data_IF_597110032371
#
_entry.id   IF_597110032371
#
_cell.length_a   1.000
_cell.length_b   1.000
_cell.length_c   1.000
_cell.angle_alpha   90.00
_cell.angle_beta   90.00
_cell.angle_gamma   90.00
#
_symmetry.space_group_name_H-M   'P 1'
#
loop_
_entity.id
_entity.type
_entity.pdbx_description
1 polymer ?
#
# COMPACT_ATOMS: atom_id res chain seq x y z
N UNK A 1 0.91 -24.00 12.18
CA UNK A 1 0.08 -24.76 11.41
C UNK A 1 -0.41 -23.82 10.50
N UNK A 2 -0.32 -24.01 9.01
CA UNK A 2 -0.65 -23.38 7.92
C UNK A 2 -2.43 -23.26 7.51
N UNK A 3 -3.04 -23.55 8.31
CA UNK A 3 -4.71 -23.78 9.07
C UNK A 3 -5.10 -22.54 10.04
N UNK A 4 -4.34 -21.48 10.58
CA UNK A 4 -4.42 -20.91 11.94
C UNK A 4 -5.33 -19.47 10.78
N UNK A 5 -6.47 -19.11 11.68
CA UNK A 5 -7.32 -18.15 11.38
C UNK A 5 -6.33 -17.28 10.84
N UNK A 6 -5.20 -16.71 11.23
CA UNK A 6 -4.36 -15.83 10.98
C UNK A 6 -3.63 -15.64 9.39
N UNK A 7 -3.65 -16.79 9.13
CA UNK A 7 -3.01 -17.58 7.92
C UNK A 7 -3.63 -16.75 6.76
N UNK A 8 -5.25 -17.53 7.19
CA UNK A 8 -6.52 -16.75 5.94
C UNK A 8 -6.49 -15.58 5.97
N UNK A 9 -6.18 -14.88 6.86
CA UNK A 9 -6.64 -13.09 6.95
C UNK A 9 -5.00 -12.95 6.37
N UNK A 10 -4.01 -12.97 6.52
CA UNK A 10 -3.06 -12.85 5.73
C UNK A 10 -2.90 -13.11 4.16
N UNK A 11 -3.77 -13.98 3.86
CA UNK A 11 -3.95 -14.72 1.94
C UNK A 11 -4.85 -13.44 1.53
N UNK A 12 -5.86 -13.40 2.32
CA UNK A 12 -7.16 -12.83 1.52
C UNK A 12 -7.52 -11.76 2.06
N UNK A 13 -7.07 -10.92 3.20
CA UNK A 13 -7.31 -9.11 3.51
C UNK A 13 -6.00 -8.82 3.26
N UNK A 14 -4.53 -9.34 3.94
CA UNK A 14 -3.72 -8.36 4.43
C UNK A 14 -2.99 -8.68 2.88
N UNK A 15 -2.56 -9.59 2.00
CA UNK A 15 -1.88 -9.42 0.74
C UNK A 15 -2.56 -8.59 -0.56
N UNK A 16 -3.79 -8.66 -0.65
CA UNK A 16 -4.69 -7.83 -1.47
C UNK A 16 -4.54 -6.49 -1.09
N UNK A 17 -4.36 -6.14 0.30
CA UNK A 17 -4.59 -4.41 0.96
C UNK A 17 -3.13 -3.93 0.39
N UNK A 18 -2.11 -4.95 0.80
CA UNK A 18 -0.84 -4.15 0.41
C UNK A 18 -0.34 -3.80 -1.01
N UNK A 19 -1.20 -5.42 -2.18
CA UNK A 19 -0.79 -5.03 -3.13
C UNK A 19 -1.46 -4.13 -4.04
N UNK A 20 -2.76 -3.31 -3.73
CA UNK A 20 -3.83 -2.21 -4.33
C UNK A 20 -2.64 -1.06 -3.60
N UNK A 21 -2.23 -0.84 -2.43
CA UNK A 21 -1.24 -0.34 -2.06
C UNK A 21 -0.18 0.22 -2.96
N UNK A 22 0.49 -0.61 -3.15
CA UNK A 22 1.59 -0.76 -3.73
C UNK A 22 1.14 -0.32 -5.39
N UNK A 23 0.25 -0.89 -5.80
CA UNK A 23 -0.68 -0.20 -6.88
C UNK A 23 -0.51 0.99 -7.40
N UNK A 24 -1.46 1.55 -6.60
CA UNK A 24 -1.66 2.73 -6.42
C UNK A 24 -0.67 4.00 -6.16
N UNK A 25 0.38 3.64 -5.17
CA UNK A 25 1.51 4.45 -5.15
C UNK A 25 2.45 4.27 -6.06
N UNK A 26 2.50 2.98 -6.85
CA UNK A 26 3.03 2.69 -8.51
C UNK A 26 2.96 3.59 -9.57
N UNK A 27 1.59 4.05 -9.45
CA UNK A 27 1.02 4.55 -10.80
C UNK A 27 0.96 6.14 -10.44
N UNK A 28 0.69 6.90 -9.54
CA UNK A 28 0.77 7.80 -8.85
C UNK A 28 2.42 8.45 -8.87
N UNK A 29 3.14 7.31 -8.65
CA UNK A 29 4.58 7.69 -8.62
C UNK A 29 5.04 7.79 -10.42
N UNK A 30 4.84 6.87 -11.02
CA UNK A 30 4.72 6.74 -12.40
C UNK A 30 4.00 7.94 -13.52
N UNK A 31 3.29 8.48 -13.02
CA UNK A 31 2.99 10.02 -13.49
C UNK A 31 3.57 11.28 -13.26
N UNK A 32 4.17 11.33 -12.07
CA UNK A 32 5.04 12.03 -11.27
C UNK A 32 6.48 11.85 -11.42
N UNK A 33 6.99 10.87 -11.39
CA UNK A 33 8.49 10.42 -11.73
C UNK A 33 9.46 11.28 -13.18
N UNK A 34 10.25 12.71 -12.91
CA UNK A 34 10.42 13.58 -13.86
C UNK A 34 11.91 12.36 -14.39
N UNK A 35 12.35 11.96 -12.81
CA UNK A 35 13.59 11.44 -12.89
C UNK A 35 13.55 9.94 -12.49
N UNK A 36 14.35 8.96 -12.53
CA UNK A 36 14.72 7.57 -11.98
C UNK A 36 14.36 7.20 -10.51
N UNK A 37 15.42 8.48 -9.67
CA UNK A 37 15.67 8.83 -8.53
C UNK A 37 14.26 9.40 -7.70
N UNK A 38 13.54 10.05 -8.56
CA UNK A 38 11.81 10.26 -7.83
C UNK A 38 11.43 8.84 -7.69
N UNK A 39 11.37 8.10 -9.04
CA UNK A 39 10.45 7.19 -8.66
C UNK A 39 11.26 6.07 -7.91
N UNK A 40 12.59 5.80 -7.30
CA UNK A 40 12.69 5.43 -6.13
C UNK A 40 12.35 5.37 -5.21
N UNK A 41 12.22 6.45 -4.35
CA UNK A 41 11.91 7.73 -3.27
C UNK A 41 10.46 7.04 -3.45
N UNK A 42 9.55 6.55 -4.31
CA UNK A 42 8.46 6.44 -4.01
C UNK A 42 7.99 4.52 -3.56
N UNK A 43 8.87 3.88 -4.26
CA UNK A 43 9.27 2.80 -3.91
C UNK A 43 9.79 2.66 -2.60
N UNK A 44 10.66 2.94 -1.83
CA UNK A 44 10.87 3.06 -0.57
C UNK A 44 9.72 3.59 0.50
N UNK A 45 8.78 4.43 -0.04
CA UNK A 45 8.17 4.95 0.90
C UNK A 45 7.08 3.29 0.85
N UNK A 46 7.00 2.18 0.33
CA UNK A 46 5.91 1.32 0.61
C UNK A 46 6.89 -0.02 1.07
N UNK A 47 8.05 0.01 0.38
CA UNK A 47 9.19 -1.30 1.03
C UNK A 47 8.88 -1.04 2.69
N UNK A 48 9.65 0.13 2.90
CA UNK A 48 10.25 0.57 4.30
C UNK A 48 9.20 0.22 5.03
N UNK A 49 7.98 0.28 5.09
CA UNK A 49 6.88 0.27 6.21
C UNK A 49 6.75 -1.36 6.28
N UNK A 50 6.88 -1.85 5.12
CA UNK A 50 6.27 -3.48 5.18
C UNK A 50 7.50 -4.25 5.29
N UNK A 51 8.99 -3.93 5.47
CA UNK A 51 10.04 -4.36 5.74
C UNK A 51 10.08 -4.02 7.53
N UNK A 52 9.84 -2.88 8.00
CA UNK A 52 9.96 -2.56 9.14
C UNK A 52 8.74 -3.30 9.63
N UNK A 53 7.15 -3.85 9.48
CA UNK A 53 6.56 -4.69 10.19
C UNK A 53 7.11 -6.17 10.52
N UNK A 54 7.71 -6.27 9.10
CA UNK A 54 8.35 -8.24 9.14
C UNK A 54 9.42 -7.72 10.51
N UNK A 55 10.46 -7.07 10.41
CA UNK A 55 11.12 -6.89 11.44
C UNK A 55 10.51 -7.17 12.92
N UNK A 56 9.85 -6.03 13.09
CA UNK A 56 8.54 -6.09 14.29
C UNK A 56 8.13 -6.87 14.70
N UNK A 57 7.79 -7.97 13.96
CA UNK A 57 7.22 -9.39 13.77
C UNK A 57 7.99 -10.67 14.28
N UNK A 58 9.13 -10.15 13.87
CA UNK A 58 10.45 -11.21 14.21
C UNK A 58 10.81 -11.27 15.34
N UNK A 59 11.32 -10.04 15.75
CA UNK A 59 11.40 -9.51 17.32
C UNK A 59 10.92 -9.44 18.08
N UNK A 60 9.79 -9.92 17.75
CA UNK A 60 8.31 -10.38 18.43
C UNK A 60 7.93 -8.96 19.30
N UNK A 61 8.38 -8.16 18.81
CA UNK A 61 7.58 -6.69 19.46
C UNK A 61 5.91 -6.63 19.09
N UNK A 62 5.74 -7.35 18.06
CA UNK A 62 4.43 -7.46 17.28
C UNK A 62 3.83 -8.72 17.51
N UNK A 63 2.64 -9.43 18.01
CA UNK A 63 2.23 -10.24 18.11
C UNK A 63 1.10 -10.33 17.22
N UNK A 64 0.78 -10.78 15.65
CA UNK A 64 -0.12 -11.20 14.67
C UNK A 64 -1.10 -12.03 15.16
N UNK A 65 -1.63 -11.57 16.18
CA UNK A 65 -3.40 -12.75 16.04
C UNK A 65 -4.12 -12.27 15.04
N UNK A 66 -5.46 -12.80 15.62
CA UNK A 66 -6.38 -12.86 14.64
C UNK A 66 -6.90 -11.83 14.62
N UNK A 67 -7.09 -10.86 15.54
CA UNK A 67 -7.80 -9.47 15.48
C UNK A 67 -7.00 -8.52 15.33
N UNK A 68 -5.41 -8.14 15.99
CA UNK A 68 -4.77 -7.27 15.36
C UNK A 68 -4.08 -7.21 13.75
N UNK A 69 -4.24 -8.51 13.29
CA UNK A 69 -4.72 -9.01 12.00
C UNK A 69 -5.27 -8.21 10.96
N UNK A 70 -6.49 -8.65 11.69
CA UNK A 70 -7.47 -7.54 10.46
C UNK A 70 -7.73 -6.63 10.82
N UNK A 71 -7.57 -5.43 12.05
CA UNK A 71 -7.43 -4.41 12.26
C UNK A 71 -6.11 -3.47 11.31
N UNK A 72 -4.91 -4.53 11.27
CA UNK A 72 -4.24 -3.62 10.72
C UNK A 72 -4.64 -3.89 8.91
N UNK A 73 -5.31 -5.21 8.26
CA UNK A 73 -5.75 -4.82 7.19
C UNK A 73 -6.43 -4.14 6.74
N UNK A 74 -7.74 -3.75 7.69
CA UNK A 74 -8.69 -2.79 7.45
C UNK A 74 -8.17 -1.13 7.31
N UNK A 75 -7.03 -1.06 8.59
CA UNK A 75 -6.55 0.38 8.58
C UNK A 75 -5.81 0.03 6.76
N UNK A 76 -4.94 -0.44 6.40
CA UNK A 76 -3.96 -0.75 5.08
C UNK A 76 -5.65 -0.08 3.73
N UNK A 77 -6.41 -0.77 4.32
CA UNK A 77 -7.66 -0.58 2.99
C UNK A 77 -8.03 0.79 2.91
N UNK A 78 -7.75 1.44 4.28
CA UNK A 78 -8.77 2.78 4.55
C UNK A 78 -7.31 3.56 4.32
N UNK A 79 -5.93 3.47 4.33
CA UNK A 79 -5.01 3.90 3.34
C UNK A 79 -5.11 4.31 2.03
N UNK A 80 -5.51 2.94 1.48
CA UNK A 80 -6.03 2.90 -0.01
C UNK A 80 -6.94 3.52 -0.52
N UNK A 81 -8.10 3.39 0.40
CA UNK A 81 -9.18 4.73 -0.52
C UNK A 81 -8.40 6.06 -0.01
N UNK A 82 -7.77 6.62 0.76
CA UNK A 82 -7.16 7.82 1.07
C UNK A 82 -6.24 7.94 -0.45
N UNK A 83 -5.55 6.80 -0.80
CA UNK A 83 -4.77 7.24 -1.97
C UNK A 83 -5.41 7.10 -3.29
N UNK A 84 -6.42 6.55 -3.34
CA UNK A 84 -7.12 6.56 -4.53
C UNK A 84 -7.59 7.81 -4.75
N UNK A 85 -8.54 8.34 -3.54
CA UNK A 85 -8.65 9.55 -4.10
C UNK A 85 -8.13 10.80 -4.70
N UNK A 86 -6.41 10.46 -3.85
CA UNK A 86 -5.51 11.47 -3.84
C UNK A 86 -5.16 10.68 -5.82
N UNK A 87 -4.94 9.91 -6.15
CA UNK A 87 -4.78 9.64 -7.39
C UNK A 87 -6.08 9.86 -8.15
N UNK A 88 -6.85 9.88 -7.94
CA UNK A 88 -7.85 10.34 -8.93
C UNK A 88 -7.79 11.73 -9.18
N UNK A 89 -7.65 12.86 -8.17
CA UNK A 89 -7.74 14.09 -8.12
C UNK A 89 -6.81 13.88 -9.06
N UNK A 90 -5.09 13.74 -8.63
CA UNK A 90 -4.44 13.62 -9.45
C UNK A 90 -4.42 13.32 -11.36
N UNK A 91 -5.08 12.69 -11.71
CA UNK A 91 -5.55 12.16 -13.15
C UNK A 91 -6.23 13.43 -13.35
N UNK A 92 -7.46 13.65 -12.37
CA UNK A 92 -8.49 14.18 -13.34
C UNK A 92 -7.80 15.89 -13.30
N UNK A 93 -6.86 15.80 -12.81
CA UNK A 93 -5.75 17.52 -13.49
C UNK A 93 -5.46 17.70 -14.78
N UNK A 94 -4.68 16.33 -14.84
CA UNK A 94 -3.76 15.95 -16.20
C UNK A 94 -4.63 16.10 -17.28
N UNK A 95 -6.05 15.53 -17.13
CA UNK A 95 -7.04 14.99 -17.98
C UNK A 95 -6.94 16.24 -18.97
N UNK A 96 -7.48 17.73 -18.02
CA UNK A 96 -7.91 18.96 -17.87
C UNK A 96 -6.93 19.37 -19.21
N UNK A 97 -5.44 19.47 -19.12
CA UNK A 97 -4.59 19.63 -19.84
C UNK A 97 -4.43 18.81 -21.36
N UNK A 98 -5.13 17.86 -21.30
CA UNK A 98 -5.62 17.11 -22.59
C UNK A 98 -6.31 17.62 -23.56
N UNK A 99 -6.97 18.22 -22.99
CA UNK A 99 -8.70 18.39 -23.13
C UNK A 99 -8.89 20.06 -24.58
N UNK A 100 -7.49 20.58 -24.54
CA UNK A 100 -7.28 21.94 -24.99
C UNK A 100 -6.50 21.77 -26.46
N UNK A 101 -6.46 20.43 -27.09
CA UNK A 101 -6.32 20.44 -28.44
C UNK A 101 -7.44 20.22 -29.43
#
# INVERSE_FOLDING_TARGET
MVTTPVWFISLFLFTPAVTVLSFLLGVIGSSRAKDSKSAQNLVVLVILPVLGLIVLQIIGVIWFSTLPAIFLALGIFAVDLVILRIAVKLFQRESIVIKWR
#
